data_IF_781584342726
#
_entry.id   IF_781584342726
#
_cell.length_a   1.000
_cell.length_b   1.000
_cell.length_c   1.000
_cell.angle_alpha   90.00
_cell.angle_beta   90.00
_cell.angle_gamma   90.00
#
_symmetry.space_group_name_H-M   'P 1'
#
loop_
_entity.id
_entity.type
_entity.pdbx_description
1 polymer ?
#
# COMPACT_ATOMS: atom_id res chain seq x y z
N UNK A 1 21.92 23.43 0.01
CA UNK A 1 20.77 22.65 0.98
C UNK A 1 19.88 22.64 -0.35
N UNK A 2 19.19 21.61 -0.71
CA UNK A 2 17.93 21.08 -1.56
C UNK A 2 18.04 19.71 -2.23
N UNK A 3 18.21 18.69 -1.49
CA UNK A 3 18.05 17.01 -1.92
C UNK A 3 16.91 16.81 -1.16
N UNK A 4 15.63 17.63 -2.03
CA UNK A 4 14.22 17.39 -1.71
C UNK A 4 13.60 16.38 -2.54
N UNK A 5 13.18 14.97 -2.51
CA UNK A 5 12.31 14.28 -3.22
C UNK A 5 12.86 13.31 -3.70
N UNK A 6 13.53 12.39 -3.19
CA UNK A 6 14.43 11.16 -3.34
C UNK A 6 12.97 10.15 -2.86
N UNK A 7 12.34 10.31 -1.83
CA UNK A 7 11.61 9.48 -0.94
C UNK A 7 9.98 10.03 -1.23
N UNK A 8 9.09 10.51 -1.93
CA UNK A 8 7.85 10.67 -2.05
C UNK A 8 7.45 9.09 -1.74
N UNK A 9 6.42 9.27 -0.77
CA UNK A 9 5.81 8.02 -0.37
C UNK A 9 5.03 7.72 -0.94
N UNK A 10 4.83 6.95 -1.93
CA UNK A 10 3.21 6.50 -2.69
C UNK A 10 2.58 5.65 -2.12
N UNK A 11 0.95 6.25 -2.36
CA UNK A 11 -0.12 5.27 -1.52
C UNK A 11 0.13 3.99 -2.92
N UNK A 12 -0.37 2.90 -2.43
CA UNK A 12 -0.57 1.45 -2.85
C UNK A 12 -2.51 1.89 -3.00
N UNK A 13 -3.18 1.19 -3.99
CA UNK A 13 -4.04 0.73 -4.17
C UNK A 13 -4.62 0.13 -2.98
N UNK A 14 -3.80 -0.61 -2.07
CA UNK A 14 -4.49 -0.94 -0.92
C UNK A 14 -4.61 0.33 0.40
N UNK A 15 -3.85 0.68 0.56
CA UNK A 15 -3.76 1.70 1.13
C UNK A 15 -4.97 3.16 0.62
N UNK A 16 -5.62 2.98 -0.42
CA UNK A 16 -6.60 3.48 -0.78
C UNK A 16 -8.02 2.77 -0.04
N UNK A 17 -8.33 1.41 -0.63
CA UNK A 17 -8.93 0.47 0.15
C UNK A 17 -9.53 0.63 1.51
N UNK A 18 -7.83 0.51 2.26
CA UNK A 18 -8.02 0.21 4.12
C UNK A 18 -8.77 2.13 4.47
N UNK A 19 -8.30 3.06 3.29
CA UNK A 19 -8.44 4.73 3.76
C UNK A 19 -10.15 4.86 4.31
N UNK A 20 -10.18 5.95 5.25
CA UNK A 20 -11.35 5.79 5.77
C UNK A 20 -11.39 8.09 5.80
N UNK A 21 -12.45 8.41 5.47
CA UNK A 21 -11.62 10.21 5.42
C UNK A 21 -11.86 10.56 6.31
N UNK A 22 -12.88 9.96 7.67
CA UNK A 22 -12.85 10.19 9.12
C UNK A 22 -11.48 9.81 9.65
N UNK A 23 -11.04 8.94 9.59
CA UNK A 23 -9.70 8.40 9.72
C UNK A 23 -8.52 9.24 9.30
N UNK A 24 -8.71 9.73 8.08
CA UNK A 24 -7.95 10.58 7.45
C UNK A 24 -7.65 11.92 8.33
N UNK A 25 -9.03 12.68 8.39
CA UNK A 25 -8.99 13.82 9.81
C UNK A 25 -8.61 13.25 11.16
N UNK A 26 -8.11 12.13 11.17
CA UNK A 26 -7.57 11.94 12.75
C UNK A 26 -6.15 12.00 12.67
N UNK A 27 -5.93 11.56 11.37
CA UNK A 27 -4.78 11.31 11.35
C UNK A 27 -3.52 12.53 10.93
N UNK A 28 -4.75 13.45 10.50
CA UNK A 28 -4.44 14.97 10.33
C UNK A 28 -4.03 15.79 11.63
N UNK A 29 -5.22 15.71 12.26
CA UNK A 29 -4.87 16.28 13.94
C UNK A 29 -3.80 15.66 14.57
N UNK A 30 -3.44 14.35 14.89
CA UNK A 30 -2.05 13.65 15.70
C UNK A 30 -0.74 14.76 15.84
N UNK A 31 -0.05 15.23 14.87
CA UNK A 31 0.63 16.55 15.32
C UNK A 31 0.30 17.25 16.30
N UNK A 32 -0.62 17.61 16.21
CA UNK A 32 -1.25 18.75 17.08
C UNK A 32 -1.63 18.83 18.43
N UNK A 33 -1.98 16.97 18.27
CA UNK A 33 -2.27 16.66 20.05
C UNK A 33 -1.31 16.63 21.38
N UNK A 34 -1.56 16.86 22.56
CA UNK A 34 -0.11 16.63 23.25
C UNK A 34 0.47 14.99 23.17
N UNK A 35 1.47 15.18 23.67
CA UNK A 35 1.86 13.44 23.62
C UNK A 35 1.13 12.42 24.09
N UNK A 36 0.59 12.46 25.30
CA UNK A 36 0.00 11.20 25.45
C UNK A 36 -1.07 10.84 24.75
N UNK A 37 -2.08 11.97 24.49
CA UNK A 37 -3.08 11.94 23.42
C UNK A 37 -2.56 11.34 21.76
N UNK A 38 -1.69 12.00 21.66
CA UNK A 38 -0.76 10.94 20.20
C UNK A 38 -0.88 10.07 20.03
N UNK A 39 0.09 9.29 21.05
CA UNK A 39 -0.05 7.63 21.34
C UNK A 39 -1.36 7.18 21.46
N UNK A 40 -2.55 7.61 22.21
CA UNK A 40 -3.54 6.78 22.03
C UNK A 40 -4.37 7.15 20.80
N UNK A 41 -4.78 8.27 20.02
CA UNK A 41 -5.08 8.52 18.95
C UNK A 41 -4.22 7.48 18.09
N UNK A 42 -3.31 7.72 17.60
CA UNK A 42 -2.32 6.75 16.67
C UNK A 42 -2.57 5.48 17.21
N UNK A 43 -2.65 5.10 18.48
CA UNK A 43 -2.81 3.31 18.55
C UNK A 43 -4.85 3.12 17.88
N UNK A 44 -5.29 4.06 18.18
CA UNK A 44 -6.87 4.04 17.82
C UNK A 44 -7.00 3.99 16.69
N UNK A 45 -6.58 4.72 15.91
CA UNK A 45 -6.38 4.89 14.09
C UNK A 45 -5.73 3.65 13.46
N UNK A 46 -4.92 3.38 13.83
CA UNK A 46 -3.96 1.52 13.87
C UNK A 46 -4.42 0.90 13.73
N UNK A 47 -5.67 0.69 15.03
CA UNK A 47 -6.82 -0.46 15.46
C UNK A 47 -7.70 -0.54 14.16
N UNK A 48 -8.32 0.70 13.53
CA UNK A 48 -9.09 0.62 13.08
C UNK A 48 -8.89 0.54 11.62
N UNK A 49 -7.75 1.17 11.27
CA UNK A 49 -6.96 0.72 9.71
C UNK A 49 -7.09 -0.65 9.23
N UNK A 50 -6.56 -1.65 10.32
CA UNK A 50 -6.00 -2.90 10.84
C UNK A 50 -7.63 -3.73 10.63
N UNK A 51 -8.40 -3.16 10.80
CA UNK A 51 -9.62 -3.92 11.19
C UNK A 51 -10.60 -4.17 9.70
N UNK A 52 -10.33 -2.53 9.36
CA UNK A 52 -11.23 -2.36 7.80
C UNK A 52 -10.04 -3.27 6.46
N UNK A 53 -8.76 -3.61 6.66
CA UNK A 53 -7.40 -4.36 6.32
C UNK A 53 -8.28 -5.71 6.28
N UNK A 54 -8.62 -6.19 7.58
CA UNK A 54 -9.43 -7.47 7.67
C UNK A 54 -10.61 -7.52 6.80
N UNK A 55 -11.40 -6.22 7.29
CA UNK A 55 -12.96 -6.59 6.17
C UNK A 55 -13.14 -6.88 5.37
N UNK A 56 -11.63 -6.30 4.37
CA UNK A 56 -11.33 -6.39 2.60
C UNK A 56 -11.60 -7.64 2.14
N UNK A 57 -11.24 -8.51 3.09
CA UNK A 57 -11.20 -10.20 3.04
C UNK A 57 -12.84 -10.82 3.73
N UNK A 58 -13.63 -10.36 4.31
CA UNK A 58 -14.54 -11.05 4.43
C UNK A 58 -15.60 -10.79 3.48
N UNK A 59 -15.94 -11.43 2.92
CA UNK A 59 -16.46 -11.69 1.37
C UNK A 59 -17.95 -10.74 1.42
N UNK A 60 -18.32 -10.54 2.46
CA UNK A 60 -19.89 -9.66 2.38
C UNK A 60 -20.16 -7.92 2.32
N UNK A 61 -18.79 -7.03 2.36
CA UNK A 61 -18.80 -5.81 2.48
C UNK A 61 -18.19 -5.48 0.66
N UNK A 62 -17.47 -6.15 0.43
CA UNK A 62 -16.76 -6.24 -1.30
C UNK A 62 -18.61 -6.23 -2.06
N UNK A 63 -19.27 -6.14 -2.21
CA UNK A 63 -20.32 -6.11 -2.74
C UNK A 63 -21.25 -4.73 -2.64
N UNK A 64 -21.36 -4.43 -1.81
CA UNK A 64 -22.11 -2.89 -1.20
C UNK A 64 -21.09 -1.87 -1.47
N UNK A 65 -19.66 -1.87 -1.58
CA UNK A 65 -19.24 -0.55 -2.10
C UNK A 65 -18.85 -0.52 -3.29
N UNK A 66 -19.46 -1.45 -4.25
CA UNK A 66 -19.11 -1.69 -6.18
C UNK A 66 -18.04 -1.86 -6.18
N UNK A 67 -17.38 -2.43 -5.49
CA UNK A 67 -15.52 -3.02 -5.56
C UNK A 67 -16.29 -4.75 -5.73
N UNK A 68 -16.25 -5.35 -6.75
CA UNK A 68 -16.96 -6.34 -7.19
C UNK A 68 -15.88 -7.14 -6.67
N UNK A 69 -15.54 -8.46 -6.29
CA UNK A 69 -14.51 -9.20 -5.98
C UNK A 69 -14.41 -10.37 -7.33
N UNK A 70 -14.26 -9.60 -8.39
CA UNK A 70 -13.85 -10.01 -9.73
C UNK A 70 -12.29 -10.63 -9.36
N UNK A 71 -12.61 -11.76 -8.78
CA UNK A 71 -11.17 -12.28 -8.26
C UNK A 71 -10.01 -12.35 -9.68
N UNK A 72 -9.21 -11.18 -8.96
CA UNK A 72 -8.13 -10.65 -9.50
C UNK A 72 -7.27 -11.84 -10.08
N UNK A 73 -7.44 -12.03 -11.67
CA UNK A 73 -6.11 -12.83 -11.91
C UNK A 73 -5.13 -12.96 -11.48
N UNK A 74 -4.29 -13.51 -10.77
CA UNK A 74 -3.25 -13.76 -10.02
C UNK A 74 -2.21 -13.38 -11.42
N UNK A 75 -1.35 -12.07 -10.73
CA UNK A 75 -0.46 -11.44 -11.52
C UNK A 75 0.66 -12.33 -12.40
N UNK A 76 1.40 -12.07 -13.48
CA UNK A 76 2.50 -13.12 -13.54
C UNK A 76 3.94 -12.61 -12.60
N UNK A 77 4.89 -13.61 -12.64
CA UNK A 77 5.87 -12.98 -11.69
C UNK A 77 6.79 -11.54 -12.05
N UNK A 78 6.39 -11.71 -13.55
CA UNK A 78 7.15 -10.49 -13.92
C UNK A 78 5.59 -9.12 -13.92
N UNK A 79 4.86 -9.59 -13.94
CA UNK A 79 3.98 -8.17 -13.71
C UNK A 79 3.97 -8.50 -12.80
N UNK A 80 4.37 -8.63 -11.52
CA UNK A 80 4.42 -8.44 -10.37
C UNK A 80 5.66 -7.57 -9.63
N UNK A 81 6.44 -7.81 -10.63
CA UNK A 81 7.94 -7.22 -10.13
C UNK A 81 7.50 -5.53 -11.03
N UNK A 82 7.02 -5.75 -11.74
CA UNK A 82 6.49 -4.72 -12.07
C UNK A 82 5.84 -3.53 -11.79
N UNK A 83 4.84 -4.28 -10.78
CA UNK A 83 3.99 -4.06 -9.72
C UNK A 83 4.69 -3.34 -8.55
N UNK A 84 5.37 -3.86 -8.21
CA UNK A 84 6.27 -3.34 -6.80
C UNK A 84 7.45 -2.08 -7.02
N UNK A 85 8.03 -2.37 -8.27
CA UNK A 85 9.10 -1.74 -8.40
C UNK A 85 9.06 -0.07 -8.50
N UNK A 86 7.93 0.17 -8.81
CA UNK A 86 8.00 1.87 -8.32
C UNK A 86 7.77 2.27 -6.85
N UNK A 87 7.73 1.48 -6.04
CA UNK A 87 7.79 1.91 -4.83
C UNK A 87 9.16 0.79 -3.30
N UNK A 88 9.98 0.52 -4.53
CA UNK A 88 10.89 0.01 -4.17
C UNK A 88 12.48 1.36 -4.17
N UNK A 89 13.03 1.11 -2.99
CA UNK A 89 13.68 1.95 -2.89
C UNK A 89 15.45 1.82 -4.15
N UNK A 90 16.32 2.77 -3.79
CA UNK A 90 17.46 1.97 -5.58
C UNK A 90 17.83 1.05 -5.55
N UNK A 91 18.98 0.41 -4.38
CA UNK A 91 18.83 -0.95 -4.29
C UNK A 91 17.98 -2.02 -4.24
N UNK A 92 16.72 -1.73 -4.36
CA UNK A 92 15.75 -3.03 -4.82
C UNK A 92 14.93 -2.87 -5.64
N UNK A 93 15.56 -1.65 -6.51
CA UNK A 93 14.88 -1.21 -7.80
C UNK A 93 16.01 -1.88 -8.80
N UNK A 94 17.55 -2.11 -8.56
CA UNK A 94 18.95 -3.22 -9.45
C UNK A 94 18.20 -4.21 -9.16
N UNK A 95 18.04 -4.82 -7.88
CA UNK A 95 17.79 -6.14 -8.01
C UNK A 95 16.38 -6.43 -8.61
N UNK A 96 15.42 -5.77 -9.04
CA UNK A 96 13.85 -6.20 -9.77
C UNK A 96 14.44 -6.20 -10.79
N UNK A 97 15.37 -5.58 -11.68
CA UNK A 97 15.57 -5.46 -12.71
C UNK A 97 16.50 -6.33 -13.18
N UNK A 98 17.36 -7.05 -12.42
CA UNK A 98 17.77 -8.39 -12.38
C UNK A 98 17.07 -9.31 -12.61
N UNK A 99 15.86 -9.60 -11.78
CA UNK A 99 15.06 -11.12 -11.58
C UNK A 99 13.86 -10.76 -13.18
N UNK A 100 13.85 -9.21 -13.11
CA UNK A 100 12.82 -9.35 -14.63
C UNK A 100 13.50 -9.46 -15.83
N UNK A 101 15.39 -9.20 -15.84
CA UNK A 101 16.17 -10.02 -17.00
C UNK A 101 16.26 -11.39 -17.44
N UNK A 102 16.36 -11.66 -16.02
CA UNK A 102 16.38 -13.21 -16.07
C UNK A 102 15.38 -14.08 -16.41
N UNK A 103 13.88 -13.42 -15.95
CA UNK A 103 12.72 -13.93 -16.13
C UNK A 103 12.23 -13.92 -17.55
N UNK A 104 12.73 -13.03 -18.21
CA UNK A 104 12.86 -12.99 -19.58
C UNK A 104 13.50 -13.54 -20.61
N UNK A 105 14.43 -13.85 -20.19
CA UNK A 105 15.43 -15.04 -20.34
C UNK A 105 14.93 -16.39 -20.84
N UNK A 106 14.00 -16.82 -19.82
CA UNK A 106 13.78 -18.20 -19.25
C UNK A 106 12.88 -18.21 -20.32
N UNK A 107 11.96 -17.49 -20.67
CA UNK A 107 10.54 -17.36 -21.47
C UNK A 107 11.72 -17.51 -23.04
N UNK A 108 12.44 -16.94 -23.18
CA UNK A 108 13.38 -16.77 -24.89
C UNK A 108 14.04 -18.40 -25.07
N UNK A 109 14.46 -18.61 -24.39
CA UNK A 109 15.12 -19.69 -24.26
C UNK A 109 13.94 -21.22 -24.52
#
# INVERSE_FOLDING_TARGET
MKEKNENQFKLTDFDYLTADPKLQMLKAAIPYLPVSQQRAVSLLVKIQELQRAQSLFDGEEISAMGLSPSTPKPATPIQLLQIIKPYAGPREREMIEMLENFQIMKEVL
#
